data_IF_085526065221
#
_entry.id   IF_085526065221
#
_cell.length_a   1.000
_cell.length_b   1.000
_cell.length_c   1.000
_cell.angle_alpha   90.00
_cell.angle_beta   90.00
_cell.angle_gamma   90.00
#
_symmetry.space_group_name_H-M   'P 1'
#
loop_
_entity.id
_entity.type
_entity.pdbx_description
1 polymer ?
#
# COMPACT_ATOMS: atom_id res chain seq x y z
N UNK A 1 -53.27 -63.14 18.04
CA UNK A 1 -53.41 -61.72 17.67
C UNK A 1 -53.09 -61.69 15.93
N UNK A 2 -53.19 -61.24 15.35
CA UNK A 2 -53.59 -60.85 13.73
C UNK A 2 -51.66 -61.54 12.75
N UNK A 3 -52.10 -62.23 12.06
CA UNK A 3 -51.26 -62.25 10.87
C UNK A 3 -50.60 -60.81 9.96
N UNK A 4 -49.28 -61.44 9.41
CA UNK A 4 -49.19 -61.35 7.97
C UNK A 4 -47.79 -61.18 7.58
N UNK A 5 -47.15 -61.88 6.69
CA UNK A 5 -46.01 -61.55 6.26
C UNK A 5 -46.14 -60.46 5.21
N UNK A 6 -44.68 -59.61 4.47
CA UNK A 6 -44.50 -59.24 4.01
C UNK A 6 -42.97 -58.61 3.25
N UNK A 7 -42.50 -59.72 2.67
CA UNK A 7 -41.18 -59.07 1.32
C UNK A 7 -41.46 -58.40 0.69
N UNK A 8 -40.84 -57.15 1.09
CA UNK A 8 -40.58 -56.03 -0.53
C UNK A 8 -39.20 -56.55 -0.71
N UNK A 9 -39.00 -56.40 -1.99
CA UNK A 9 -37.38 -56.13 -3.02
C UNK A 9 -37.14 -55.23 -3.55
N UNK A 10 -36.56 -54.75 -3.95
CA UNK A 10 -35.67 -54.04 -5.38
C UNK A 10 -35.97 -52.50 -4.98
N UNK A 11 -35.17 -51.49 -4.87
CA UNK A 11 -34.69 -51.30 -5.76
C UNK A 11 -32.94 -50.26 -5.43
N UNK A 12 -32.11 -50.94 -6.18
CA UNK A 12 -31.24 -50.24 -6.33
C UNK A 12 -31.05 -48.48 -7.39
N UNK A 13 -30.12 -47.67 -6.40
CA UNK A 13 -30.59 -46.53 -7.07
C UNK A 13 -29.10 -45.75 -6.66
N UNK A 14 -27.91 -46.38 -7.96
CA UNK A 14 -26.96 -45.68 -7.72
C UNK A 14 -26.96 -44.08 -7.32
N UNK A 15 -26.31 -43.38 -6.45
CA UNK A 15 -25.64 -42.47 -6.13
C UNK A 15 -24.86 -41.97 -7.05
N UNK A 16 -25.05 -41.89 -8.29
CA UNK A 16 -23.69 -41.15 -9.10
C UNK A 16 -23.54 -39.77 -8.43
N UNK A 17 -22.67 -39.94 -7.80
CA UNK A 17 -22.12 -38.47 -7.67
C UNK A 17 -21.56 -37.69 -8.62
N UNK A 18 -22.60 -36.91 -9.32
CA UNK A 18 -22.50 -35.76 -10.17
C UNK A 18 -21.53 -34.74 -9.55
N UNK A 19 -19.85 -35.29 -10.23
CA UNK A 19 -19.10 -33.92 -9.75
C UNK A 19 -20.06 -32.69 -10.76
N UNK A 20 -20.73 -31.87 -10.05
CA UNK A 20 -20.43 -30.68 -11.16
C UNK A 20 -18.83 -30.10 -10.63
N UNK A 21 -18.53 -29.78 -11.98
CA UNK A 21 -17.33 -28.90 -12.25
C UNK A 21 -18.08 -27.35 -12.00
N UNK A 22 -17.12 -26.84 -11.03
CA UNK A 22 -17.67 -25.90 -10.50
C UNK A 22 -16.69 -24.67 -11.64
N UNK A 23 -17.86 -24.39 -12.78
CA UNK A 23 -17.23 -23.94 -13.96
C UNK A 23 -17.92 -22.16 -13.63
N UNK A 24 -16.73 -21.71 -12.92
CA UNK A 24 -17.15 -20.49 -12.47
C UNK A 24 -16.69 -19.89 -11.26
N UNK A 25 -16.03 -19.13 -10.95
CA UNK A 25 -15.68 -18.50 -9.53
C UNK A 25 -17.37 -17.50 -8.92
N UNK A 26 -16.74 -17.85 -7.79
CA UNK A 26 -18.27 -17.64 -6.69
C UNK A 26 -18.12 -16.05 -6.81
N UNK A 27 -19.40 -15.23 -6.09
CA UNK A 27 -19.00 -13.66 -6.69
C UNK A 27 -18.15 -13.10 -5.41
N UNK A 28 -18.49 -14.52 -4.29
CA UNK A 28 -17.47 -14.22 -2.67
C UNK A 28 -16.17 -14.22 -3.08
N UNK A 29 -15.58 -15.37 -4.02
CA UNK A 29 -14.36 -15.38 -4.66
C UNK A 29 -13.93 -14.11 -5.21
N UNK A 30 -15.18 -13.96 -6.20
CA UNK A 30 -14.57 -12.40 -7.27
C UNK A 30 -14.63 -11.26 -6.16
N UNK A 31 -15.21 -11.10 -5.16
CA UNK A 31 -15.10 -9.52 -4.24
C UNK A 31 -13.95 -9.76 -3.48
N UNK A 32 -13.57 -11.37 -2.61
CA UNK A 32 -12.18 -11.57 -2.32
C UNK A 32 -10.90 -10.79 -2.90
N UNK A 33 -11.24 -10.95 -4.35
CA UNK A 33 -9.37 -11.15 -5.35
C UNK A 33 -9.80 -9.51 -5.75
N UNK A 34 -11.02 -8.97 -5.67
CA UNK A 34 -11.45 -7.50 -6.10
C UNK A 34 -11.12 -6.95 -4.74
N UNK A 35 -11.17 -6.91 -3.83
CA UNK A 35 -10.88 -6.75 -2.47
C UNK A 35 -9.00 -6.56 -2.37
N UNK A 36 -8.29 -7.78 -2.51
CA UNK A 36 -6.68 -8.02 -2.58
C UNK A 36 -6.23 -7.40 -3.53
N UNK A 37 -6.51 -6.91 -4.83
CA UNK A 37 -6.53 -5.79 -6.01
C UNK A 37 -6.41 -4.27 -6.02
N UNK A 38 -7.65 -3.90 -4.87
CA UNK A 38 -8.09 -2.62 -5.01
C UNK A 38 -6.67 -1.90 -4.28
N UNK A 39 -6.86 -1.06 -4.18
CA UNK A 39 -5.48 -0.39 -3.25
C UNK A 39 -6.22 0.50 -2.20
N UNK A 40 -6.18 0.84 -0.89
CA UNK A 40 -7.50 0.91 0.07
C UNK A 40 -6.33 2.16 0.99
N UNK A 41 -6.77 3.43 0.90
CA UNK A 41 -5.47 4.23 1.79
C UNK A 41 -5.42 3.82 3.11
N UNK A 42 -4.58 4.03 3.96
CA UNK A 42 -4.26 3.80 4.85
C UNK A 42 -4.07 4.54 6.33
N UNK A 43 -3.39 5.79 5.01
CA UNK A 43 -2.57 6.94 5.87
C UNK A 43 -2.57 7.99 5.04
N UNK A 44 -2.86 9.20 4.97
CA UNK A 44 -2.82 10.70 4.70
C UNK A 44 -2.63 12.01 5.13
N UNK A 45 -1.11 12.82 4.74
CA UNK A 45 -0.99 13.84 5.00
C UNK A 45 -1.80 14.69 4.06
N UNK A 46 -2.58 15.83 4.32
CA UNK A 46 -3.34 16.95 3.98
C UNK A 46 -2.75 18.45 3.61
N UNK A 47 -2.82 19.27 2.85
CA UNK A 47 -2.52 20.78 3.36
C UNK A 47 -3.77 20.96 2.52
N UNK A 48 -4.83 22.61 3.00
CA UNK A 48 -5.95 23.16 3.05
C UNK A 48 -7.12 22.29 2.20
N UNK A 49 -7.00 21.48 1.39
CA UNK A 49 -7.96 21.08 0.93
C UNK A 49 -7.63 19.83 -0.21
N UNK A 50 -6.35 19.09 -0.02
CA UNK A 50 -5.58 18.45 -1.26
C UNK A 50 -4.62 17.43 -0.43
N UNK A 51 -4.58 16.03 -0.83
CA UNK A 51 -4.05 15.27 -0.24
C UNK A 51 -2.66 14.89 -0.61
N UNK A 52 -1.56 15.49 0.22
CA UNK A 52 -0.27 15.88 -0.38
C UNK A 52 0.77 14.32 -0.64
N UNK A 53 0.70 13.76 0.91
CA UNK A 53 0.99 12.17 0.31
C UNK A 53 0.03 11.43 1.28
N UNK A 54 0.09 10.10 0.66
CA UNK A 54 -0.84 8.96 1.07
C UNK A 54 -0.31 7.70 0.92
N UNK A 55 -0.68 6.77 2.12
CA UNK A 55 0.04 5.53 2.81
C UNK A 55 -1.05 4.70 1.99
N UNK A 56 -1.33 3.84 1.03
CA UNK A 56 -2.01 2.68 -0.15
C UNK A 56 -1.59 1.47 0.13
N UNK A 57 -2.35 0.19 0.89
CA UNK A 57 -2.63 -0.78 0.97
C UNK A 57 -2.94 -1.15 -0.04
N UNK A 58 -2.03 -2.77 -0.74
CA UNK A 58 -2.80 -3.05 -1.74
C UNK A 58 -2.65 -4.82 -1.46
N UNK A 59 -4.33 -5.23 -0.97
CA UNK A 59 -3.42 -6.75 0.04
C UNK A 59 -3.41 -6.60 0.75
N UNK A 60 -2.90 -7.61 1.82
CA UNK A 60 -2.20 -7.97 3.29
C UNK A 60 -0.54 -7.54 2.80
N UNK A 61 0.12 -7.73 2.00
CA UNK A 61 1.38 -7.69 1.50
C UNK A 61 2.50 -6.83 0.61
N UNK A 62 1.39 -5.79 0.57
CA UNK A 62 1.95 -4.74 -0.54
C UNK A 62 1.34 -2.89 0.37
N UNK A 63 2.35 -2.00 0.14
CA UNK A 63 1.93 -1.20 0.60
C UNK A 63 3.04 0.47 -0.39
N UNK A 64 2.34 1.09 -0.92
CA UNK A 64 2.93 2.03 -1.48
C UNK A 64 2.79 3.57 -1.25
N UNK A 65 3.49 4.46 -1.15
CA UNK A 65 3.41 5.84 -0.97
C UNK A 65 3.34 6.71 -1.87
N UNK A 66 2.01 7.24 -1.99
CA UNK A 66 1.74 8.17 -2.95
C UNK A 66 2.11 9.51 -2.81
N UNK A 67 2.80 10.52 -3.22
CA UNK A 67 3.19 11.80 -3.31
C UNK A 67 2.59 12.65 -4.27
N UNK A 68 2.33 14.21 -4.15
CA UNK A 68 2.01 15.26 -4.81
C UNK A 68 3.50 16.12 -5.46
N UNK A 69 3.49 15.81 -6.80
CA UNK A 69 4.80 17.05 -7.01
C UNK A 69 4.44 18.60 -7.35
N UNK A 70 4.92 19.54 -7.06
CA UNK A 70 4.97 20.74 -7.54
C UNK A 70 5.17 20.96 -8.97
N UNK A 71 4.25 20.62 -9.83
CA UNK A 71 4.36 20.24 -11.07
C UNK A 71 4.34 22.29 -11.86
N UNK A 72 4.86 22.67 -13.06
CA UNK A 72 4.83 24.28 -13.75
C UNK A 72 3.52 24.42 -13.66
N UNK A 73 3.26 25.59 -13.31
CA UNK A 73 1.76 26.47 -13.98
C UNK A 73 1.01 25.41 -13.10
N UNK A 74 0.44 25.33 -11.23
CA UNK A 74 0.07 24.89 -10.78
C UNK A 74 -0.49 23.82 -10.88
N UNK A 75 -0.21 22.45 -11.67
CA UNK A 75 -0.43 21.66 -11.73
C UNK A 75 0.08 20.40 -10.66
N UNK A 76 -0.69 19.80 -9.93
CA UNK A 76 -0.63 18.50 -9.08
C UNK A 76 -0.36 17.22 -10.05
N UNK A 77 0.84 16.80 -9.57
CA UNK A 77 1.39 15.40 -10.36
C UNK A 77 1.53 14.47 -9.28
N UNK A 78 0.20 13.44 -9.62
CA UNK A 78 0.47 12.14 -8.55
C UNK A 78 1.58 11.61 -9.01
N UNK A 79 2.68 11.45 -7.91
CA UNK A 79 4.18 10.00 -7.96
C UNK A 79 3.83 9.08 -7.07
N UNK A 80 4.41 8.19 -7.05
CA UNK A 80 4.21 6.67 -6.31
C UNK A 80 5.66 6.17 -6.22
N UNK A 81 5.84 6.12 -4.57
CA UNK A 81 7.20 5.33 -4.15
C UNK A 81 6.46 3.80 -4.05
N UNK A 82 7.29 2.91 -4.78
CA UNK A 82 6.83 1.65 -4.49
C UNK A 82 7.70 0.89 -3.99
N UNK A 83 7.50 0.06 -2.76
CA UNK A 83 8.75 -0.79 -1.87
C UNK A 83 8.35 -1.87 -2.62
N UNK A 84 9.72 -2.34 -2.71
CA UNK A 84 10.20 -3.99 -3.21
C UNK A 84 9.70 -4.47 -2.02
N UNK A 85 9.99 -4.31 -0.66
CA UNK A 85 9.35 -5.19 0.23
C UNK A 85 9.07 -4.52 1.44
N UNK A 86 8.53 -5.42 2.34
CA UNK A 86 8.26 -4.55 4.22
C UNK A 86 9.42 -4.13 4.68
N UNK A 87 10.62 -4.47 4.43
CA UNK A 87 11.99 -4.11 5.15
C UNK A 87 12.10 -2.90 4.43
N UNK A 88 12.44 -2.39 3.81
CA UNK A 88 12.88 -1.37 2.34
C UNK A 88 11.70 -0.65 2.88
N UNK A 89 10.66 -0.64 2.92
CA UNK A 89 9.57 0.32 3.84
C UNK A 89 9.84 0.76 5.12
N UNK A 90 10.46 -0.25 5.86
CA UNK A 90 10.61 0.06 7.02
C UNK A 90 11.84 0.50 7.42
N UNK A 91 12.79 -0.01 6.57
CA UNK A 91 13.91 1.40 6.46
C UNK A 91 13.94 2.31 6.16
N UNK A 92 13.20 2.67 4.95
CA UNK A 92 12.94 4.44 4.45
C UNK A 92 12.31 4.84 5.89
N UNK A 93 11.04 4.26 6.14
CA UNK A 93 10.37 5.24 7.28
C UNK A 93 11.48 5.82 8.50
N UNK A 94 12.13 4.62 9.27
CA UNK A 94 13.25 4.99 10.16
C UNK A 94 14.21 5.77 9.37
N UNK A 95 14.44 5.40 8.70
CA UNK A 95 15.59 6.65 7.66
C UNK A 95 14.97 7.72 7.79
N UNK A 96 13.64 8.26 7.21
CA UNK A 96 13.14 9.88 7.29
C UNK A 96 12.77 10.26 8.94
N UNK A 97 12.57 9.21 9.83
CA UNK A 97 12.54 9.71 11.25
C UNK A 97 14.07 10.52 11.92
N UNK A 98 15.20 9.50 11.26
CA UNK A 98 16.55 9.96 11.83
C UNK A 98 16.61 11.28 11.35
N UNK A 99 16.18 11.43 9.88
CA UNK A 99 16.54 12.93 9.40
C UNK A 99 16.10 14.05 10.56
N UNK A 100 14.94 13.93 10.90
CA UNK A 100 14.58 15.41 11.73
C UNK A 100 15.20 15.26 13.53
N UNK A 101 15.90 13.95 13.80
CA UNK A 101 16.46 14.08 14.75
C UNK A 101 17.91 14.65 14.76
N UNK A 102 18.64 14.36 13.85
CA UNK A 102 19.90 14.24 12.91
C UNK A 102 20.04 14.46 11.16
N UNK A 103 20.16 15.74 10.34
CA UNK A 103 20.11 15.75 9.33
C UNK A 103 21.14 15.26 8.45
N UNK A 104 20.53 14.52 7.76
CA UNK A 104 21.91 14.19 6.53
C UNK A 104 21.51 14.16 4.94
N UNK A 105 22.65 14.76 4.33
CA UNK A 105 21.84 14.97 3.02
C UNK A 105 22.70 13.61 2.16
N UNK A 106 22.30 12.47 2.75
CA UNK A 106 22.77 11.25 2.01
C UNK A 106 21.31 10.52 1.25
N UNK A 107 22.16 10.21 0.15
CA UNK A 107 20.79 9.79 -0.91
C UNK A 107 20.55 8.39 -0.32
N UNK A 108 19.41 8.00 -0.61
CA UNK A 108 18.70 6.17 -0.52
C UNK A 108 17.96 5.63 -1.55
N UNK A 109 18.35 4.64 -2.07
CA UNK A 109 17.69 4.07 -3.37
C UNK A 109 16.07 3.19 -2.43
N UNK A 110 15.45 3.38 -3.06
CA UNK A 110 14.21 2.69 -3.13
C UNK A 110 13.42 2.17 -3.93
N UNK A 111 13.24 0.86 -4.33
CA UNK A 111 12.91 0.22 -5.81
C UNK A 111 13.25 0.55 -7.17
N UNK A 112 14.80 1.37 -6.96
CA UNK A 112 16.17 1.74 -7.98
C UNK A 112 15.58 3.44 -8.05
N UNK A 113 14.58 3.81 -7.53
CA UNK A 113 14.56 4.92 -7.58
C UNK A 113 15.35 6.13 -6.47
N UNK A 114 16.01 7.09 -6.71
CA UNK A 114 16.65 7.76 -5.85
C UNK A 114 16.21 8.96 -5.08
N UNK A 115 16.30 9.23 -3.94
CA UNK A 115 15.66 9.83 -2.86
C UNK A 115 16.72 10.55 -2.36
N UNK A 116 16.89 12.10 -2.48
CA UNK A 116 17.73 13.07 -2.09
C UNK A 116 17.07 13.46 -1.01
N UNK A 117 17.05 13.64 0.26
CA UNK A 117 16.39 14.47 1.63
C UNK A 117 16.83 16.14 1.10
N UNK A 118 15.80 16.59 1.35
CA UNK A 118 16.19 18.48 1.76
C UNK A 118 15.54 18.96 2.78
N UNK A 119 16.65 19.69 4.00
CA UNK A 119 16.13 20.28 5.15
C UNK A 119 15.63 21.68 4.88
N UNK A 120 14.49 21.78 4.99
CA UNK A 120 13.52 22.98 5.33
C UNK A 120 13.14 23.11 6.67
N UNK A 121 13.34 24.80 6.71
CA UNK A 121 13.09 25.19 8.25
C UNK A 121 11.67 26.06 7.46
N UNK A 122 10.54 25.81 8.24
CA UNK A 122 9.56 26.97 8.66
C UNK A 122 8.74 27.13 9.83
N UNK A 123 9.00 28.54 9.76
CA UNK A 123 8.26 28.69 11.49
C UNK A 123 9.51 28.07 12.37
N UNK A 124 10.54 28.33 12.17
CA UNK A 124 11.71 27.36 13.56
C UNK A 124 11.22 25.78 13.42
N UNK A 125 10.42 24.80 13.02
CA UNK A 125 10.14 23.92 12.58
C UNK A 125 10.89 23.06 11.52
N UNK A 126 11.70 22.02 12.08
CA UNK A 126 12.42 21.36 10.94
C UNK A 126 11.21 20.23 10.27
N UNK A 127 11.19 20.71 8.61
CA UNK A 127 10.33 19.89 7.72
C UNK A 127 11.38 19.12 6.95
N UNK A 128 11.06 18.44 6.36
CA UNK A 128 11.87 17.22 5.19
C UNK A 128 11.01 17.50 3.75
N UNK A 129 11.77 17.59 2.57
CA UNK A 129 11.36 17.31 1.73
C UNK A 129 12.26 16.68 0.87
N UNK A 130 11.76 15.98 -0.09
CA UNK A 130 13.16 14.87 -1.00
C UNK A 130 12.79 15.11 -2.51
N UNK A 131 14.08 15.23 -2.96
CA UNK A 131 14.26 14.78 -4.70
C UNK A 131 14.10 13.73 -5.02
N UNK A 132 12.83 13.58 -5.88
CA UNK A 132 12.98 11.64 -5.80
C UNK A 132 13.49 11.68 -7.65
N UNK A 133 14.41 11.32 -7.99
CA UNK A 133 14.65 10.41 -9.11
C UNK A 133 14.05 9.72 -9.74
N UNK A 134 13.25 9.39 -10.66
CA UNK A 134 12.16 8.13 -11.18
C UNK A 134 13.30 7.22 -11.62
N UNK A 135 14.16 7.54 -12.52
CA UNK A 135 15.66 6.44 -13.25
C UNK A 135 16.27 7.42 -12.22
N UNK A 136 17.67 6.52 -11.86
CA UNK A 136 18.57 6.17 -11.21
C UNK A 136 19.75 6.96 -12.19
N UNK A 137 19.63 7.16 -12.96
CA UNK A 137 20.97 7.98 -14.39
C UNK A 137 20.62 9.35 -14.75
N UNK A 138 18.94 9.82 -14.28
CA UNK A 138 18.26 10.67 -14.87
C UNK A 138 18.45 12.23 -14.03
N UNK A 139 19.26 13.25 -14.77
CA UNK A 139 18.98 15.06 -13.88
C UNK A 139 17.46 14.95 -13.61
N UNK A 140 16.10 14.48 -14.10
CA UNK A 140 15.25 14.64 -13.94
C UNK A 140 14.58 14.75 -12.69
N UNK A 141 14.01 15.45 -11.87
CA UNK A 141 13.56 14.54 -10.62
C UNK A 141 12.25 15.75 -10.36
N UNK A 142 11.35 15.23 -9.52
CA UNK A 142 10.16 15.39 -8.86
C UNK A 142 10.41 15.84 -7.70
N UNK A 143 10.47 17.30 -7.16
CA UNK A 143 10.45 17.70 -5.78
C UNK A 143 8.66 17.47 -5.21
N UNK A 144 9.44 16.63 -3.71
CA UNK A 144 7.89 16.29 -3.09
C UNK A 144 7.74 17.51 -2.29
N UNK A 145 6.22 18.29 -1.98
CA UNK A 145 6.16 19.07 -0.70
C UNK A 145 6.44 18.64 0.87
N UNK A 146 7.07 19.69 1.71
CA UNK A 146 7.07 19.83 2.60
C UNK A 146 6.24 19.00 3.80
N UNK A 147 7.27 17.98 4.78
CA UNK A 147 6.75 16.68 5.44
C UNK A 147 7.16 17.30 6.94
N UNK A 148 6.16 17.38 7.99
CA UNK A 148 6.63 17.44 9.36
C UNK A 148 6.70 15.74 10.11
N UNK A 149 7.72 15.56 10.87
CA UNK A 149 7.69 14.60 11.90
C UNK A 149 6.76 14.10 12.18
N UNK A 150 5.86 14.47 13.46
CA UNK A 150 4.61 14.27 13.10
C UNK A 150 3.36 13.94 12.18
N UNK A 151 3.72 14.30 11.13
CA UNK A 151 3.15 14.19 9.86
C UNK A 151 3.47 12.45 9.03
N UNK A 152 4.76 12.73 9.28
CA UNK A 152 5.26 11.27 8.50
C UNK A 152 4.62 9.99 9.52
N UNK A 153 4.71 10.68 10.94
CA UNK A 153 4.50 9.05 11.59
C UNK A 153 3.00 8.53 11.61
N UNK A 154 1.92 10.03 11.32
CA UNK A 154 0.58 9.85 11.19
C UNK A 154 0.38 9.06 9.72
N UNK A 155 1.38 9.06 8.94
CA UNK A 155 0.70 8.73 7.43
C UNK A 155 1.07 7.33 8.00
N UNK A 156 2.36 6.76 8.71
CA UNK A 156 2.61 5.29 8.68
C UNK A 156 1.51 4.52 10.15
N UNK A 157 1.23 5.67 10.36
CA UNK A 157 0.20 4.78 11.54
C UNK A 157 -0.13 3.42 11.70
N UNK A 158 -0.86 2.97 10.58
CA UNK A 158 -1.45 2.17 10.12
C UNK A 158 -0.86 1.05 9.13
N UNK A 159 0.27 1.40 8.86
CA UNK A 159 1.21 0.85 7.96
C UNK A 159 1.29 -0.52 8.96
N UNK A 160 1.85 -1.89 7.86
CA UNK A 160 1.96 -3.14 8.16
C UNK A 160 3.69 -3.25 8.77
N UNK A 161 4.40 -1.71 8.41
CA UNK A 161 5.91 -1.66 9.13
C UNK A 161 5.83 -2.22 10.57
N UNK A 162 4.68 -2.01 11.26
CA UNK A 162 4.81 -2.05 12.84
C UNK A 162 4.68 -3.30 13.16
N UNK A 163 4.22 -4.68 12.53
CA UNK A 163 4.41 -6.01 12.52
C UNK A 163 5.56 -6.47 12.46
N UNK A 164 6.61 -5.76 11.95
CA UNK A 164 8.10 -6.19 12.13
C UNK A 164 8.95 -6.74 13.43
#
# INVERSE_FOLDING_TARGET
>A
MKKIILTVVLMSFSVYGFSQFKVGRSKEEVKADKDKVTPKRIGVKTTALTADYELYAVGDDKEFLRYITKGGMGTEIYEVINFTDMKEEADFYKYVLGLYDDFKDNEILINKMKIVPREMKLLGMKNIMFDVYPKSNSDYKNSTIMLSKKAWVNLFKNSRIHKL
#
